data_IF_355181247631
#
_entry.id   IF_355181247631
#
_cell.length_a   1.000
_cell.length_b   1.000
_cell.length_c   1.000
_cell.angle_alpha   90.00
_cell.angle_beta   90.00
_cell.angle_gamma   90.00
#
_symmetry.space_group_name_H-M   'P 1'
#
loop_
_entity.id
_entity.type
_entity.pdbx_description
1 polymer ?
#
# COMPACT_ATOMS: atom_id res chain seq x y z
N UNK A 1 -6.35 2.91 -4.42
CA UNK A 1 -5.90 1.91 -3.67
C UNK A 1 -6.22 1.85 -2.45
N UNK A 2 -6.56 2.16 -1.65
CA UNK A 2 -7.24 1.93 -0.24
C UNK A 2 -8.56 1.93 -0.66
N UNK A 3 -9.53 2.47 -1.54
CA UNK A 3 -11.09 2.00 -2.04
C UNK A 3 -11.03 0.38 -2.56
N UNK A 4 -9.81 0.59 -2.91
CA UNK A 4 -9.80 -1.22 -3.73
C UNK A 4 -9.79 -2.73 -2.59
N UNK A 5 -9.18 -1.60 -1.18
CA UNK A 5 -8.89 -2.87 -0.32
C UNK A 5 -10.45 -2.69 0.73
N UNK A 6 -10.81 -1.56 0.99
CA UNK A 6 -11.84 -1.22 1.78
C UNK A 6 -13.19 -1.59 1.29
N UNK A 7 -13.19 -1.98 -0.18
CA UNK A 7 -14.56 -2.25 -0.95
C UNK A 7 -14.59 -3.95 -1.21
N UNK A 8 -13.68 -4.59 -0.18
CA UNK A 8 -13.45 -6.24 0.28
C UNK A 8 -14.07 -6.79 -0.85
N UNK A 9 -13.44 -6.79 -1.81
CA UNK A 9 -13.81 -7.45 -3.57
C UNK A 9 -13.07 -8.44 -3.18
N UNK A 10 -13.91 -9.58 -3.99
CA UNK A 10 -13.29 -11.12 -4.00
C UNK A 10 -12.08 -11.04 -5.21
N UNK A 11 -10.93 -10.73 -4.86
CA UNK A 11 -9.70 -10.63 -5.80
C UNK A 11 -8.38 -11.14 -4.92
N UNK A 12 -7.36 -11.71 -5.27
CA UNK A 12 -6.44 -12.48 -5.07
C UNK A 12 -5.33 -11.94 -4.56
N UNK A 13 -4.50 -10.59 -6.03
CA UNK A 13 -3.96 -9.72 -5.90
C UNK A 13 -3.69 -8.37 -6.27
N UNK A 14 -3.61 -7.38 -6.18
CA UNK A 14 -3.53 -6.32 -6.74
C UNK A 14 -2.21 -6.05 -6.97
N UNK A 15 -1.86 -6.19 -8.49
CA UNK A 15 -0.02 -5.37 -9.02
C UNK A 15 -0.58 -3.50 -9.66
N UNK A 16 0.19 -3.26 -8.87
CA UNK A 16 0.06 -1.40 -9.71
C UNK A 16 1.61 -1.33 -10.51
N UNK A 17 1.52 0.05 -10.79
CA UNK A 17 2.58 0.40 -10.90
C UNK A 17 2.71 1.95 -10.22
N UNK A 18 3.28 2.45 -9.83
CA UNK A 18 3.11 3.90 -8.81
C UNK A 18 4.29 4.57 -8.55
N UNK A 19 4.30 5.61 -8.42
CA UNK A 19 5.70 6.41 -8.05
C UNK A 19 6.73 6.14 -6.80
N UNK A 20 8.14 5.71 -7.08
CA UNK A 20 8.68 5.01 -6.25
C UNK A 20 8.64 5.11 -4.73
N UNK A 21 8.33 6.42 -4.18
CA UNK A 21 8.17 7.01 -2.88
C UNK A 21 7.14 6.58 -2.77
N UNK A 22 6.11 6.58 -3.09
CA UNK A 22 4.78 5.88 -2.65
C UNK A 22 4.67 4.72 -2.70
N UNK A 23 5.52 3.68 -3.43
CA UNK A 23 5.83 2.21 -3.30
C UNK A 23 6.39 1.90 -2.13
N UNK A 24 7.61 3.09 -1.74
CA UNK A 24 8.85 2.21 -0.82
C UNK A 24 7.53 2.79 0.53
N UNK A 25 6.71 3.66 0.72
CA UNK A 25 5.85 3.59 1.76
C UNK A 25 4.77 2.42 1.87
N UNK A 26 4.27 2.17 0.92
CA UNK A 26 3.38 0.59 1.33
C UNK A 26 4.04 -0.44 1.35
N UNK A 27 5.38 -0.48 0.66
CA UNK A 27 5.79 -1.75 1.29
C UNK A 27 6.31 -1.81 2.53
N UNK A 28 6.52 -0.84 2.34
CA UNK A 28 7.44 -0.92 4.17
C UNK A 28 6.58 -1.40 5.31
N UNK A 29 6.85 -1.59 6.42
CA UNK A 29 6.29 -2.63 7.42
C UNK A 29 6.05 -1.25 8.74
N UNK A 30 4.96 -1.30 9.29
CA UNK A 30 4.86 -0.79 10.47
C UNK A 30 5.77 -0.39 11.44
N UNK A 31 6.20 0.97 11.45
CA UNK A 31 7.10 1.09 12.76
C UNK A 31 7.98 1.66 12.38
N UNK A 32 8.59 1.19 10.88
CA UNK A 32 9.67 1.77 10.11
C UNK A 32 9.90 3.03 9.93
N UNK A 33 10.83 3.84 9.47
CA UNK A 33 11.22 5.35 9.57
C UNK A 33 10.43 5.71 7.94
N UNK A 34 9.85 4.67 7.43
CA UNK A 34 9.13 5.25 6.44
C UNK A 34 7.46 4.95 6.46
N UNK A 35 7.04 4.52 7.63
CA UNK A 35 5.94 4.01 8.00
C UNK A 35 5.29 5.47 7.66
N UNK A 36 3.59 4.89 7.15
CA UNK A 36 2.94 6.53 7.29
C UNK A 36 1.38 5.87 7.48
N UNK A 37 0.21 7.08 8.05
CA UNK A 37 -1.25 5.67 7.70
C UNK A 37 -1.54 5.03 6.21
N UNK A 38 -0.71 5.22 5.23
CA UNK A 38 -1.15 3.99 3.86
C UNK A 38 -0.18 2.89 4.46
N UNK A 39 0.42 2.59 5.38
CA UNK A 39 1.50 1.55 5.42
C UNK A 39 0.52 0.83 6.16
N UNK A 40 0.28 1.39 7.45
CA UNK A 40 -0.88 0.59 8.26
C UNK A 40 -2.15 0.01 7.24
N UNK A 41 -2.82 0.50 6.84
CA UNK A 41 -3.71 0.04 6.11
C UNK A 41 -3.38 -0.46 4.70
N UNK A 42 -2.50 -0.46 4.24
CA UNK A 42 -2.42 -1.76 3.18
C UNK A 42 -1.69 -2.96 4.02
N UNK A 43 -1.02 -2.93 4.89
CA UNK A 43 -0.58 -3.90 6.07
C UNK A 43 -2.26 -4.34 6.26
N UNK A 44 -2.90 -4.18 7.17
CA UNK A 44 -3.99 -4.42 7.69
C UNK A 44 -4.59 -5.15 6.59
N UNK A 45 -5.25 -5.31 5.49
CA UNK A 45 -5.62 -5.87 4.12
C UNK A 45 -4.85 -6.97 3.53
N UNK A 46 -3.65 -6.34 3.45
CA UNK A 46 -2.71 -7.31 2.38
C UNK A 46 -1.36 -7.28 3.21
N UNK A 47 -0.56 -8.38 2.11
CA UNK A 47 0.98 -8.36 1.82
C UNK A 47 1.36 -7.74 0.83
N UNK A 48 2.74 -6.61 0.98
CA UNK A 48 2.72 -5.59 0.09
C UNK A 48 4.20 -6.28 -0.29
N UNK A 49 4.53 -6.58 -1.03
CA UNK A 49 6.04 -6.46 -2.23
C UNK A 49 6.43 -5.98 -3.31
N UNK A 50 7.78 -5.27 -3.18
CA UNK A 50 8.07 -4.76 -4.33
C UNK A 50 8.62 -6.27 -5.49
N UNK A 51 8.22 -5.84 -6.73
CA UNK A 51 8.36 -6.32 -7.99
C UNK A 51 9.61 -6.19 -8.65
N UNK A 52 9.97 -4.61 -8.86
CA UNK A 52 10.92 -4.36 -9.65
C UNK A 52 10.51 -2.58 -10.06
N UNK A 53 11.52 -2.08 -9.99
CA UNK A 53 11.97 -0.61 -9.81
C UNK A 53 11.56 -0.73 -11.73
N UNK A 54 10.71 0.72 -12.20
CA UNK A 54 10.87 0.85 -13.38
C UNK A 54 11.28 2.54 -13.57
N UNK A 55 12.46 3.02 -14.16
CA UNK A 55 12.96 3.85 -14.77
C UNK A 55 12.02 4.95 -15.25
N UNK A 56 12.46 5.83 -14.89
CA UNK A 56 11.68 7.18 -15.51
C UNK A 56 11.63 7.13 -17.31
N UNK A 57 12.69 7.17 -18.02
CA UNK A 57 13.03 6.73 -19.17
C UNK A 57 12.38 6.05 -20.41
N UNK A 58 11.46 5.03 -19.37
CA UNK A 58 10.70 4.44 -20.22
C UNK A 58 9.20 4.65 -20.50
N UNK A 59 8.98 6.22 -20.35
CA UNK A 59 7.68 6.73 -20.61
C UNK A 59 8.35 7.79 -21.07
N UNK A 60 6.59 8.39 -22.04
CA UNK A 60 6.94 9.95 -23.16
C UNK A 60 5.32 10.08 -22.44
N UNK A 61 5.88 11.72 -22.06
CA UNK A 61 6.82 12.19 -21.51
C UNK A 61 7.04 11.71 -20.49
N UNK A 62 8.32 12.13 -20.45
CA UNK A 62 9.27 11.52 -18.87
C UNK A 62 9.24 12.29 -18.38
N UNK A 63 8.20 11.30 -16.87
CA UNK A 63 8.08 11.78 -15.44
C UNK A 63 9.15 12.12 -14.70
N UNK A 64 8.95 12.99 -13.87
CA UNK A 64 9.86 13.75 -12.74
C UNK A 64 10.77 12.62 -11.83
N UNK A 65 10.06 11.44 -11.88
CA UNK A 65 10.67 10.51 -10.42
C UNK A 65 10.37 9.50 -11.14
N UNK A 66 11.16 7.94 -10.74
CA UNK A 66 10.75 6.77 -11.08
C UNK A 66 9.64 6.23 -10.66
N UNK A 67 9.24 5.03 -10.87
CA UNK A 67 7.95 3.88 -10.90
C UNK A 67 8.35 2.87 -10.06
N UNK A 68 7.48 2.23 -9.69
CA UNK A 68 7.89 1.21 -9.16
C UNK A 68 6.52 0.05 -9.02
N UNK A 69 6.90 -1.02 -9.55
CA UNK A 69 5.44 -2.61 -9.86
C UNK A 69 5.75 -3.14 -8.07
N UNK A 70 4.25 -2.78 -7.88
CA UNK A 70 4.49 -3.46 -6.21
C UNK A 70 3.27 -4.37 -6.48
N UNK A 71 3.19 -5.72 -5.72
CA UNK A 71 2.18 -6.54 -6.12
C UNK A 71 1.61 -6.01 -4.56
N UNK A 72 -0.26 -6.36 -4.13
CA UNK A 72 -0.52 -6.36 -2.63
C UNK A 72 -1.03 -7.75 -2.99
N UNK A 73 -0.84 -8.51 -1.42
CA UNK A 73 -1.62 -10.22 -2.00
C UNK A 73 -2.61 -10.19 -0.66
N UNK A 74 -3.87 -10.06 -1.08
CA UNK A 74 -4.89 -9.56 -0.08
C UNK A 74 -4.87 -10.90 0.37
N UNK A 75 -4.96 -10.67 1.88
CA UNK A 75 -5.59 -11.46 2.93
C UNK A 75 -6.74 -11.59 3.11
N UNK A 76 -7.04 -13.43 3.83
CA UNK A 76 -7.99 -13.95 3.56
C UNK A 76 -8.97 -13.19 5.25
N UNK A 77 -7.98 -12.90 5.99
CA UNK A 77 -8.18 -12.14 7.11
C UNK A 77 -7.26 -11.37 8.10
N UNK A 78 -8.01 -10.26 8.05
CA UNK A 78 -7.07 -9.05 8.38
C UNK A 78 -5.89 -9.56 9.71
N UNK A 79 -4.92 -8.74 9.83
CA UNK A 79 -3.16 -9.05 10.48
C UNK A 79 -4.05 -9.23 11.89
N UNK A 80 -5.16 -8.33 12.22
CA UNK A 80 -5.60 -8.17 13.55
C UNK A 80 -7.25 -8.46 13.50
N UNK A 81 -7.74 -8.56 14.34
CA UNK A 81 -9.17 -8.51 14.86
C UNK A 81 -9.47 -7.62 15.42
N UNK A 82 -9.99 -6.08 14.41
CA UNK A 82 -10.20 -5.42 15.40
C UNK A 82 -11.49 -5.10 15.96
N UNK A 83 -11.64 -4.82 17.47
CA UNK A 83 -13.52 -4.49 18.08
C UNK A 83 -14.34 -3.37 17.39
N UNK A 84 -13.36 -2.70 16.56
CA UNK A 84 -13.60 -1.57 15.65
C UNK A 84 -13.05 -1.12 14.93
N UNK A 85 -13.36 -1.16 13.65
CA UNK A 85 -12.59 -0.96 12.27
C UNK A 85 -11.88 0.48 11.74
N UNK A 86 -13.14 1.11 12.08
CA UNK A 86 -13.41 3.02 11.70
C UNK A 86 -12.70 3.65 12.95
N UNK A 87 -12.88 3.18 13.93
CA UNK A 87 -12.14 4.24 15.16
C UNK A 87 -10.76 3.57 15.11
N UNK A 88 -10.18 2.30 14.26
CA UNK A 88 -8.63 2.12 14.11
C UNK A 88 -8.18 2.72 13.27
N UNK A 89 -8.80 2.81 12.07
CA UNK A 89 -8.51 3.86 10.68
C UNK A 89 -8.57 5.33 10.93
N UNK A 90 -9.56 5.67 11.78
CA UNK A 90 -9.38 7.20 12.44
C UNK A 90 -8.08 7.46 13.08
N UNK A 91 -7.49 6.67 14.25
CA UNK A 91 -6.66 7.20 15.08
C UNK A 91 -4.96 6.97 14.02
N UNK A 92 -5.10 6.04 13.15
CA UNK A 92 -4.20 6.59 12.11
C UNK A 92 -4.52 7.33 11.31
N UNK A 93 -5.12 8.00 10.89
CA UNK A 93 -5.77 9.17 9.95
C UNK A 93 -4.99 10.25 11.31
N UNK A 94 -5.27 10.68 12.27
CA UNK A 94 -5.05 11.43 13.17
C UNK A 94 -3.75 11.49 13.81
N UNK A 95 -2.79 9.90 13.59
CA UNK A 95 -1.59 10.28 14.02
C UNK A 95 -0.32 10.90 12.97
N UNK A 96 -0.52 10.81 11.97
CA UNK A 96 0.21 11.06 10.80
C UNK A 96 -0.13 12.24 10.37
#
# INVERSE_FOLDING_TARGET
MMKLLEDKLDIQTITVMIQKEVADRIVSVPGSKLSGAITYGVNYYSEAESIRIVDRSMFIPEPNVDSEVIRLKIRKEPVVNLKNEALFFDIIKYSF
#
